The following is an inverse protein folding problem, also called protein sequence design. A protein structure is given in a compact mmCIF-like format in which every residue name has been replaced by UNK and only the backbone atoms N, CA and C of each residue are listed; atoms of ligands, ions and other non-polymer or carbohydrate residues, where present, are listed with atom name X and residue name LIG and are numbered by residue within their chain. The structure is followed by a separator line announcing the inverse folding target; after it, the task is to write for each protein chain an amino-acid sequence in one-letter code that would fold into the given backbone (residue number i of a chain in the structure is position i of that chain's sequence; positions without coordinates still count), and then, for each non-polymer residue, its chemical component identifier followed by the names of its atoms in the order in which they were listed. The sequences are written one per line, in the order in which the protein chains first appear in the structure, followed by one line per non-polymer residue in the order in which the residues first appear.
data_IF_364189451808
#
_entry.id   IF_364189451808
#
_cell.length_a   1.000
_cell.length_b   1.000
_cell.length_c   1.000
_cell.angle_alpha   90.00
_cell.angle_beta   90.00
_cell.angle_gamma   90.00
#
_symmetry.space_group_name_H-M   'P 1'
#
loop_
_entity.id
_entity.type
_entity.pdbx_description
1 polymer ?
#
# COMPACT_ATOMS: atom_id res chain seq x y z
N UNK A 1 14.94 17.85 -12.90
CA UNK A 1 13.38 17.69 -12.16
C UNK A 1 13.96 16.04 -11.90
N UNK A 2 13.57 15.74 -10.35
CA UNK A 2 14.14 14.66 -9.72
C UNK A 2 12.46 13.65 -9.85
N UNK A 3 12.06 12.97 -11.22
CA UNK A 3 10.84 12.66 -11.34
C UNK A 3 10.73 11.75 -9.49
N UNK A 4 11.24 11.49 -8.61
CA UNK A 4 11.03 10.29 -7.54
C UNK A 4 10.65 11.14 -6.05
N UNK A 5 11.01 12.77 -6.40
CA UNK A 5 10.62 13.48 -5.42
C UNK A 5 9.40 14.89 -6.33
N UNK A 6 8.90 14.13 -7.15
CA UNK A 6 7.74 14.77 -7.26
C UNK A 6 6.31 14.27 -7.49
N UNK A 7 5.06 14.42 -7.21
CA UNK A 7 3.65 14.01 -7.36
C UNK A 7 3.94 13.20 -8.47
N UNK A 8 3.06 11.70 -9.20
CA UNK A 8 2.73 11.93 -10.34
C UNK A 8 1.53 12.89 -10.92
N UNK A 9 1.53 12.87 -12.11
CA UNK A 9 0.29 14.18 -13.31
C UNK A 9 -0.61 13.20 -13.08
N UNK A 10 -1.63 14.12 -12.91
CA UNK A 10 -2.73 13.42 -13.54
C UNK A 10 -3.31 12.36 -14.15
N UNK A 11 -2.44 12.34 -15.54
CA UNK A 11 -2.47 11.36 -16.25
C UNK A 11 -1.63 10.43 -16.14
N UNK A 12 -0.92 9.73 -14.82
CA UNK A 12 -0.61 8.45 -14.95
C UNK A 12 -1.39 8.20 -13.62
N UNK A 13 -2.23 8.16 -13.46
CA UNK A 13 -3.23 7.46 -12.40
C UNK A 13 -4.92 7.56 -12.59
N UNK A 14 -5.52 6.78 -12.36
CA UNK A 14 -7.16 6.98 -12.42
C UNK A 14 -7.63 8.01 -11.27
N UNK A 15 -7.78 9.30 -11.54
CA UNK A 15 -8.40 10.68 -10.77
C UNK A 15 -8.94 10.07 -9.22
N UNK A 16 -9.66 9.05 -9.22
CA UNK A 16 -10.15 8.87 -8.09
C UNK A 16 -8.96 8.25 -6.93
N UNK A 17 -8.22 8.23 -7.07
CA UNK A 17 -6.35 7.63 -5.86
C UNK A 17 -6.31 9.20 -5.71
N UNK A 18 -6.85 10.29 -6.49
CA UNK A 18 -6.08 11.31 -6.53
C UNK A 18 -6.07 11.74 -4.73
N UNK A 19 -7.36 11.23 -4.07
CA UNK A 19 -7.17 11.82 -2.56
C UNK A 19 -6.32 10.53 -1.33
N UNK A 20 -5.57 9.66 -2.04
CA UNK A 20 -4.44 8.85 -1.40
C UNK A 20 -3.43 9.83 -1.82
N UNK A 21 -2.86 9.98 -3.30
CA UNK A 21 -2.34 10.68 -3.34
C UNK A 21 -1.46 11.54 -2.74
N UNK A 22 -2.64 12.60 -2.62
CA UNK A 22 -2.66 13.93 -1.68
C UNK A 22 -1.72 13.80 0.12
N UNK A 23 -2.02 12.39 0.60
CA UNK A 23 -1.65 12.20 1.91
C UNK A 23 -0.24 12.20 2.08
N UNK A 24 0.66 11.65 0.55
CA UNK A 24 1.97 11.24 0.53
C UNK A 24 3.09 12.33 0.91
N UNK A 25 3.55 12.55 1.56
CA UNK A 25 4.33 13.70 2.12
C UNK A 25 5.60 13.83 0.96
N UNK A 26 6.14 15.19 0.80
CA UNK A 26 6.63 15.89 -0.18
C UNK A 26 8.61 14.77 -0.36
N UNK A 27 9.30 14.73 -0.80
CA UNK A 27 10.61 14.12 -1.10
C UNK A 27 10.42 13.19 -2.17
N UNK A 28 11.65 12.38 -1.78
CA UNK A 28 12.17 10.91 -2.75
C UNK A 28 11.01 10.48 -2.30
N UNK A 29 10.16 9.54 -3.12
CA UNK A 29 9.62 8.65 -2.67
C UNK A 29 9.70 7.08 -1.90
N UNK A 30 11.11 6.75 -2.38
CA UNK A 30 11.82 5.76 -1.78
C UNK A 30 11.96 5.53 -0.28
N UNK A 31 12.63 7.37 -0.10
CA UNK A 31 13.13 7.95 1.38
C UNK A 31 11.77 7.87 2.14
N UNK A 32 10.51 8.53 1.32
CA UNK A 32 9.77 8.46 2.27
C UNK A 32 8.99 7.13 2.57
N UNK A 33 8.74 6.08 1.78
CA UNK A 33 8.50 4.51 1.96
C UNK A 33 9.46 4.13 3.14
N UNK A 34 10.99 4.23 3.14
CA UNK A 34 11.68 3.61 4.44
C UNK A 34 11.01 4.45 5.47
N UNK A 35 10.76 5.58 5.84
CA UNK A 35 10.20 6.49 6.43
C UNK A 35 9.22 5.92 7.29
N UNK A 36 8.38 5.91 6.27
CA UNK A 36 6.98 5.37 6.78
C UNK A 36 6.97 4.22 7.02
N UNK A 37 7.68 3.01 6.53
CA UNK A 37 7.88 1.96 6.57
C UNK A 37 7.89 1.39 8.88
N UNK A 38 9.36 2.46 8.99
CA UNK A 38 9.69 2.58 10.22
C UNK A 38 8.56 2.93 10.92
N UNK A 39 7.78 3.94 10.67
CA UNK A 39 6.67 4.39 11.48
C UNK A 39 5.20 3.66 11.54
N UNK A 40 5.00 3.04 10.38
CA UNK A 40 3.94 2.00 10.01
C UNK A 40 4.37 0.82 11.41
N UNK A 41 5.56 0.18 11.51
CA UNK A 41 6.37 -0.97 11.78
C UNK A 41 5.70 -0.20 13.65
N UNK A 42 6.46 0.69 13.95
CA UNK A 42 6.26 1.15 15.42
C UNK A 42 4.66 1.26 15.92
N UNK A 43 3.68 1.74 14.47
CA UNK A 43 2.53 2.19 15.03
C UNK A 43 1.77 0.84 15.17
N UNK A 44 1.94 -0.54 14.54
CA UNK A 44 1.04 -1.49 14.74
C UNK A 44 2.19 -2.38 16.07
N UNK A 45 3.13 -2.43 16.26
CA UNK A 45 3.48 -3.01 17.22
C UNK A 45 3.40 -2.26 18.62
N UNK A 46 2.87 -0.96 18.27
CA UNK A 46 2.60 -0.18 19.80
C UNK A 46 1.00 -0.53 20.23
N UNK A 47 0.65 -1.32 19.19
CA UNK A 47 -0.90 -1.75 19.75
C UNK A 47 -1.36 -3.03 20.56
N UNK A 48 -2.04 -3.21 21.23
CA UNK A 48 -2.29 -4.56 22.10
C UNK A 48 -2.82 -5.32 20.87
N UNK A 49 -3.53 -6.67 21.35
CA UNK A 49 -3.72 -7.64 20.83
C UNK A 49 -5.60 -7.34 21.27
N UNK A 50 -6.22 -6.79 22.10
CA UNK A 50 -7.54 -6.75 22.54
C UNK A 50 -7.77 -5.39 21.20
N UNK A 51 -7.00 -4.10 20.80
CA UNK A 51 -6.99 -3.10 19.72
C UNK A 51 -7.10 -3.79 18.53
N UNK A 52 -6.17 -4.57 18.28
CA UNK A 52 -6.55 -5.17 17.15
C UNK A 52 -7.42 -5.80 16.79
N UNK A 53 -8.13 -6.45 17.79
CA UNK A 53 -9.38 -6.70 17.38
C UNK A 53 -10.74 -6.11 17.62
N UNK A 54 -10.56 -4.37 17.88
CA UNK A 54 -11.39 -3.21 17.56
C UNK A 54 -12.02 -3.27 16.25
N UNK A 55 -13.43 -2.86 16.34
CA UNK A 55 -14.17 -2.44 14.97
C UNK A 55 -14.93 -1.38 15.46
N UNK A 56 -14.92 -0.50 14.78
CA UNK A 56 -15.29 1.04 15.03
C UNK A 56 -17.04 0.78 14.99
N UNK A 57 -17.84 -0.21 14.18
CA UNK A 57 -18.88 -0.17 14.14
C UNK A 57 -19.56 -2.09 13.94
N UNK A 58 -20.73 -2.10 14.00
CA UNK A 58 -21.19 -3.46 13.96
C UNK A 58 -21.04 -3.87 12.00
N UNK A 59 -20.12 -4.97 11.80
CA UNK A 59 -20.07 -5.95 10.96
C UNK A 59 -18.90 -4.81 9.91
N UNK A 60 -17.89 -3.98 10.59
CA UNK A 60 -16.63 -3.51 9.96
C UNK A 60 -15.95 -4.29 10.14
N UNK A 61 -14.66 -3.93 9.24
CA UNK A 61 -13.74 -4.63 9.81
C UNK A 61 -12.64 -4.26 11.03
N UNK A 62 -11.78 -5.04 11.51
CA UNK A 62 -11.28 -5.24 12.55
C UNK A 62 -9.88 -4.39 12.15
N UNK A 63 -9.08 -4.13 13.11
CA UNK A 63 -7.86 -3.33 12.91
C UNK A 63 -6.76 -4.24 12.33
N UNK A 64 -7.23 -5.61 12.77
CA UNK A 64 -6.31 -6.34 11.96
C UNK A 64 -6.99 -7.22 10.35
N UNK A 65 -8.22 -6.82 10.35
CA UNK A 65 -8.49 -7.38 8.84
C UNK A 65 -8.07 -5.93 8.43
N UNK A 66 -7.98 -4.43 8.42
CA UNK A 66 -7.25 -3.79 7.80
C UNK A 66 -5.59 -3.93 7.44
N UNK A 67 -4.73 -4.49 8.44
CA UNK A 67 -3.21 -4.81 8.34
C UNK A 67 -3.53 -5.87 7.75
N UNK A 68 -4.21 -6.70 7.35
CA UNK A 68 -4.34 -7.69 6.39
C UNK A 68 -4.82 -7.24 5.31
N UNK A 69 -5.67 -6.54 4.94
CA UNK A 69 -5.95 -5.80 4.00
C UNK A 69 -4.70 -4.88 3.28
N UNK A 70 -3.20 -4.27 3.85
CA UNK A 70 -2.68 -3.41 3.66
C UNK A 70 -1.48 -4.88 2.91
N UNK A 71 -1.76 -5.55 3.78
CA UNK A 71 -0.55 -6.74 3.31
C UNK A 71 -1.34 -7.55 1.74
N UNK A 72 -2.39 -7.62 1.73
CA UNK A 72 -2.46 -7.98 0.28
C UNK A 72 -2.59 -7.06 -0.43
N UNK A 73 -3.40 -5.88 -0.34
CA UNK A 73 -3.35 -4.49 -1.45
C UNK A 73 -1.39 -4.29 -1.48
N UNK A 74 -0.43 -4.25 -0.96
CA UNK A 74 1.15 -4.48 -1.03
C UNK A 74 1.16 -5.11 -2.15
N UNK A 75 1.21 -6.46 -1.82
CA UNK A 75 1.65 -7.80 -2.64
C UNK A 75 0.96 -7.62 -4.31
N UNK A 76 -0.20 -7.11 -4.11
CA UNK A 76 -0.95 -6.77 -5.42
C UNK A 76 -0.40 -5.86 -6.20
N UNK A 77 -0.25 -4.47 -5.80
CA UNK A 77 0.23 -3.26 -6.36
C UNK A 77 1.90 -3.38 -6.64
N UNK A 78 2.79 -4.31 -5.18
CA UNK A 78 4.50 -4.69 -6.03
C UNK A 78 3.83 -5.85 -7.03
N UNK A 79 3.24 -6.35 -7.28
CA UNK A 79 3.49 -7.06 -8.16
C UNK A 79 2.74 -6.26 -9.27
N UNK A 80 2.01 -5.61 -9.54
CA UNK A 80 1.38 -4.58 -10.83
C UNK A 80 2.85 -4.06 -10.84
N UNK A 81 3.25 -3.23 -10.14
CA UNK A 81 4.63 -2.43 -10.08
C UNK A 81 5.65 -3.16 -11.05
N UNK A 82 6.09 -4.25 -10.82
CA UNK A 82 6.99 -5.17 -11.30
C UNK A 82 6.73 -5.44 -12.68
N UNK A 83 5.30 -6.07 -12.86
CA UNK A 83 4.90 -6.58 -14.19
C UNK A 83 5.31 -5.04 -15.29
N UNK A 84 4.79 -4.33 -15.03
CA UNK A 84 5.20 -3.07 -16.11
C UNK A 84 6.78 -2.59 -15.62
N UNK A 85 7.36 -2.38 -14.46
CA UNK A 85 8.71 -2.19 -14.69
C UNK A 85 9.47 -3.12 -15.47
N UNK A 86 9.23 -4.25 -15.59
CA UNK A 86 9.36 -5.70 -16.87
C UNK A 86 8.82 -5.40 -18.17
N UNK A 87 8.32 -4.89 -18.29
CA UNK A 87 7.33 -4.57 -19.75
C UNK A 87 6.04 -5.38 -20.10
N UNK A 88 5.91 -5.85 -19.11
CA UNK A 88 4.25 -7.13 -19.62
C UNK A 88 3.34 -5.94 -20.09
N UNK A 89 2.95 -6.74 -20.79
CA UNK A 89 1.90 -5.92 -21.91
C UNK A 89 0.10 -6.83 -21.46
N UNK A 90 0.13 -7.64 -20.79
CA UNK A 90 -0.98 -8.00 -20.21
C UNK A 90 -1.13 -6.94 -19.12
N UNK A 91 -2.73 -6.98 -19.27
CA UNK A 91 -3.47 -6.06 -18.23
C UNK A 91 -3.65 -6.98 -16.72
N UNK A 92 -3.62 -5.77 -15.56
CA UNK A 92 -3.37 -6.67 -13.86
C UNK A 92 -5.13 -6.10 -13.75
N UNK A 93 -5.65 -7.67 -13.23
CA UNK A 93 -6.71 -7.82 -13.21
C UNK A 93 -7.32 -6.63 -11.65
N UNK A 94 -8.38 -6.30 -11.57
CA UNK A 94 -9.03 -5.89 -10.81
C UNK A 94 -8.93 -6.89 -9.22
N UNK A 95 -9.64 -6.60 -8.09
CA UNK A 95 -9.91 -7.77 -7.00
C UNK A 95 -10.59 -6.88 -6.06
N UNK A 96 -11.72 -7.71 -5.69
CA UNK A 96 -12.08 -7.57 -4.25
C UNK A 96 -11.90 -7.51 -2.87
N UNK A 97 -11.73 -6.39 -2.39
CA UNK A 97 -11.19 -6.26 -1.31
C UNK A 97 -11.98 -6.78 0.24
N UNK A 98 -13.44 -6.69 -0.02
CA UNK A 98 -13.98 -7.23 0.88
C UNK A 98 -13.81 -9.26 0.85
N UNK A 99 -14.05 -9.34 -0.17
CA UNK A 99 -13.47 -10.65 -0.30
C UNK A 99 -13.03 -11.32 0.03
N UNK A 100 -11.42 -10.44 -0.28
CA UNK A 100 -10.27 -11.00 0.31
C UNK A 100 -9.86 -11.44 1.95
N UNK A 101 -10.51 -9.67 2.18
CA UNK A 101 -10.89 -9.63 4.17
C UNK A 101 -11.45 -10.95 4.30
N UNK A 102 -12.34 -11.44 3.79
CA UNK A 102 -13.49 -12.45 4.13
C UNK A 102 -12.75 -13.91 4.37
N UNK A 103 -12.26 -13.57 3.27
CA UNK A 103 -11.37 -15.45 3.29
C UNK A 103 -10.10 -15.09 3.91
N UNK A 104 -9.09 -14.00 4.17
CA UNK A 104 -7.87 -13.81 4.59
C UNK A 104 -7.96 -14.49 6.13
N UNK A 105 -8.53 -14.50 6.91
CA UNK A 105 -8.97 -15.37 7.90
C UNK A 105 -7.56 -14.21 9.45
N UNK A 106 -7.81 -13.09 8.85
CA UNK A 106 -7.11 -11.98 9.71
C UNK A 106 -7.08 -12.47 11.19
N UNK A 107 -8.26 -12.68 11.67
CA UNK A 107 -8.70 -12.47 13.26
C UNK A 107 -8.27 -13.59 13.84
N UNK A 108 -7.77 -14.51 12.67
CA UNK A 108 -7.41 -16.09 13.54
C UNK A 108 -5.73 -15.73 13.83
N UNK A 109 -5.20 -15.01 13.17
CA UNK A 109 -3.26 -14.57 13.49
C UNK A 109 -3.42 -13.77 14.53
N UNK A 110 -1.91 -13.39 15.24
CA UNK A 110 -1.87 -12.42 16.15
C UNK A 110 -1.81 -11.05 15.39
N UNK A 111 -1.81 -9.71 16.19
CA UNK A 111 -1.45 -8.69 15.82
C UNK A 111 0.15 -8.44 15.06
N UNK A 112 0.77 -8.98 16.06
CA UNK A 112 2.02 -8.89 16.16
C UNK A 112 2.56 -10.12 14.59
N UNK A 113 2.46 -11.35 14.68
CA UNK A 113 2.39 -11.95 13.29
C UNK A 113 2.36 -11.06 12.15
N UNK A 114 1.43 -10.32 11.95
CA UNK A 114 0.52 -9.61 10.42
C UNK A 114 1.70 -8.59 10.52
N UNK A 115 1.85 -7.85 11.58
CA UNK A 115 2.84 -6.55 12.02
C UNK A 115 4.20 -7.15 11.33
N UNK A 116 4.90 -7.76 11.47
CA UNK A 116 5.66 -9.25 11.19
C UNK A 116 5.88 -8.98 9.55
N UNK A 117 4.42 -10.05 9.25
CA UNK A 117 4.68 -10.12 8.11
C UNK A 117 4.71 -9.05 6.73
N UNK A 118 3.84 -7.84 7.15
CA UNK A 118 4.06 -6.49 6.52
C UNK A 118 5.24 -5.75 6.69
N UNK A 119 5.83 -5.94 7.74
CA UNK A 119 7.06 -5.38 7.45
C UNK A 119 8.39 -6.21 7.18
N UNK A 120 8.29 -7.19 6.86
CA UNK A 120 9.12 -8.38 5.73
C UNK A 120 8.68 -7.99 4.68
N UNK A 121 7.36 -8.05 4.07
CA UNK A 121 7.17 -8.10 2.45
C UNK A 121 7.38 -6.11 2.44
N UNK A 122 7.25 -5.31 2.84
CA UNK A 122 7.44 -4.38 2.52
C UNK A 122 9.45 -3.83 2.35
N UNK A 123 10.13 -4.65 3.14
CA UNK A 123 11.81 -4.39 3.18
C UNK A 123 12.06 -5.03 1.92
N UNK A 124 11.03 -6.37 1.34
CA UNK A 124 11.83 -7.00 0.30
C UNK A 124 11.26 -5.99 -1.10
N UNK A 125 10.26 -5.57 -0.67
CA UNK A 125 9.19 -4.53 -1.92
C UNK A 125 10.14 -3.15 -1.98
N UNK A 126 10.92 -2.41 -1.10
CA UNK A 126 11.67 -1.20 -1.26
C UNK A 126 12.91 -1.62 -1.81
N UNK A 127 13.68 -2.87 -1.43
CA UNK A 127 14.90 -3.76 -2.18
C UNK A 127 14.11 -3.89 -4.13
N UNK A 128 13.50 -4.16 -4.35
CA UNK A 128 12.92 -4.12 -5.09
C UNK A 128 12.75 -3.04 -6.24
N UNK A 129 12.27 -1.92 -5.58
CA UNK A 129 11.79 -0.42 -6.03
C UNK A 129 13.60 0.40 -6.44
N UNK A 130 14.11 0.15 -5.12
CA UNK A 130 15.25 0.39 -5.78
C UNK A 130 16.35 -0.08 -6.20
N UNK A 131 16.27 -1.22 -6.99
CA UNK A 131 16.51 -2.05 -8.45
C UNK A 131 16.23 -1.01 -9.33
N UNK A 132 15.23 -0.73 -9.53
CA UNK A 132 14.73 0.12 -10.87
C UNK A 132 15.53 1.43 -11.40
N UNK A 133 15.30 1.20 -12.93
CA UNK A 133 16.33 2.54 -13.30
C UNK A 133 15.49 3.70 -13.20
N UNK A 134 15.63 4.93 -13.50
CA UNK A 134 14.89 6.28 -13.55
C UNK A 134 13.79 6.38 -14.46
N UNK A 135 13.78 5.99 -15.99
CA UNK A 135 12.98 5.76 -16.90
C UNK A 135 12.02 4.70 -16.41
N UNK A 136 12.39 3.51 -15.86
CA UNK A 136 11.34 2.32 -15.36
C UNK A 136 10.54 3.19 -14.11
N UNK A 137 10.33 3.70 -13.79
CA UNK A 137 9.00 4.94 -13.01
C UNK A 137 8.33 5.38 -13.76
N UNK A 138 8.39 6.11 -14.83
CA UNK A 138 7.40 6.60 -15.94
C UNK A 138 6.99 5.18 -16.92
N UNK A 139 7.25 4.27 -16.81
CA UNK A 139 6.42 2.77 -17.64
C UNK A 139 5.10 2.67 -17.08
N UNK A 140 4.46 2.59 -18.25
CA UNK A 140 2.61 2.33 -18.15
C UNK A 140 2.45 1.28 -18.23
N UNK A 141 1.40 0.78 -18.07
CA UNK A 141 0.72 -0.33 -17.83
C UNK A 141 -1.04 -0.51 -17.28
N UNK A 142 -1.49 -1.30 -17.63
CA UNK A 142 -3.09 -1.20 -17.46
C UNK A 142 -3.18 -2.15 -16.03
N UNK A 143 -3.75 -1.69 -15.14
CA UNK A 143 -4.37 -2.23 -13.71
C UNK A 143 -5.89 -1.87 -13.52
N UNK A 144 -6.48 -3.21 -13.40
CA UNK A 144 -8.18 -2.34 -13.29
C UNK A 144 -9.08 -1.60 -14.11
N UNK A 145 -8.51 -2.12 -15.48
CA UNK A 145 -8.96 -1.54 -16.39
C UNK A 145 -8.63 0.01 -16.73
N UNK A 146 -7.22 0.07 -16.00
CA UNK A 146 -6.89 2.23 -16.19
C UNK A 146 -5.78 1.86 -16.35
N UNK A 147 -4.91 2.87 -16.94
CA UNK A 147 -3.54 3.24 -17.30
C UNK A 147 -3.19 3.68 -15.93
N UNK A 148 -2.18 3.09 -15.66
CA UNK A 148 -0.67 3.82 -14.22
C UNK A 148 0.28 3.62 -14.66
N UNK A 149 1.21 4.24 -14.02
CA UNK A 149 2.96 4.32 -13.83
C UNK A 149 3.50 3.57 -13.10
N UNK A 150 4.36 3.12 -13.36
CA UNK A 150 5.26 2.07 -12.23
C UNK A 150 5.32 3.29 -10.78
N UNK A 151 5.74 4.70 -10.88
CA UNK A 151 5.74 5.76 -9.40
C UNK A 151 4.25 5.64 -9.01
N UNK A 152 3.17 5.74 -9.59
CA UNK A 152 1.97 6.09 -9.46
C UNK A 152 1.48 5.18 -8.48
N UNK A 153 2.04 3.58 -9.01
CA UNK A 153 1.51 2.88 -8.38
C UNK A 153 2.49 2.91 -7.10
N UNK A 154 3.56 2.87 -6.97
CA UNK A 154 4.38 3.37 -5.63
C UNK A 154 3.41 4.81 -4.67
N UNK A 155 2.96 5.74 -5.43
CA UNK A 155 2.64 6.70 -4.53
C UNK A 155 1.07 6.06 -4.22
N UNK A 156 0.47 5.55 -4.74
CA UNK A 156 -0.93 4.62 -4.41
C UNK A 156 -0.58 4.01 -3.31
N UNK A 157 0.29 3.22 -2.90
CA UNK A 157 0.59 2.10 -2.04
C UNK A 157 0.83 2.90 -0.60
N UNK A 158 1.87 3.89 -0.74
CA UNK A 158 2.09 4.39 0.09
C UNK A 158 0.91 5.54 1.11
N UNK A 159 -0.02 6.25 -0.02
CA UNK A 159 -1.27 7.39 0.30
C UNK A 159 -2.42 6.65 0.89
N UNK A 160 -2.26 5.05 0.65
CA UNK A 160 -3.60 4.29 0.72
C UNK A 160 -3.18 3.64 2.41
N UNK A 161 -1.50 3.27 2.31
CA UNK A 161 -1.53 2.86 3.68
C UNK A 161 -1.50 4.01 5.10
N UNK A 162 -1.02 5.50 4.58
CA UNK A 162 -1.17 6.68 5.10
C UNK A 162 -2.78 6.82 5.66
N UNK A 163 -3.87 6.61 4.77
CA UNK A 163 -5.14 6.27 4.79
C UNK A 163 -5.67 6.03 5.90
N UNK A 164 -5.62 4.47 5.97
CA UNK A 164 -5.77 3.42 6.88
C UNK A 164 -5.34 3.27 7.94
N UNK A 165 -3.96 4.06 8.03
CA UNK A 165 -3.34 3.84 9.60
C UNK A 165 -4.14 5.46 10.60
N UNK A 166 -4.59 6.42 9.25
CA UNK A 166 -5.17 7.65 9.91
C UNK A 166 -6.39 7.29 10.62
N UNK A 167 -7.46 6.32 9.29
CA UNK A 167 -8.71 5.80 9.95
C UNK A 167 -8.47 5.32 10.94
N UNK A 168 -7.50 4.41 11.06
CA UNK A 168 -7.27 3.53 12.56
C UNK A 168 -7.39 4.47 13.84
N UNK A 169 -6.43 5.63 13.54
CA UNK A 169 -6.21 6.49 14.84
C UNK A 169 -7.83 7.01 14.88
N UNK A 170 -8.22 7.60 13.90
CA UNK A 170 -9.28 8.29 14.06
C UNK A 170 -10.57 8.23 14.92
N UNK A 171 -10.51 6.07 14.34
CA UNK A 171 -12.05 5.56 14.92
C UNK A 171 -12.40 4.51 15.49
N UNK A 172 -10.89 4.01 15.45
CA UNK A 172 -10.45 2.58 16.46
C UNK A 172 -9.95 2.75 17.83
N UNK A 173 -9.21 3.92 17.82
CA UNK A 173 -8.19 4.54 19.42
C UNK A 173 -8.63 5.16 19.99
#
# INVERSE_FOLDING_TARGET
MDLLSEKPFPEEYPGHYTHYLDLVPEGNILDVFEKQSAFTNDFFNSLTEEQGNRTYAFGKWTVKDILGHLIDTERIFSTRALRIARGDKQANPGFEQDDYVKTGNFFERSLKDLAEERMLLRAANIKMFRSFDELTFIKKGIANDNEITVRAVLFLLLGHEIYHIKFIKDNYL
#
